data_IF_752081167170
#
_entry.id   IF_752081167170
#
_cell.length_a   1.000
_cell.length_b   1.000
_cell.length_c   1.000
_cell.angle_alpha   90.00
_cell.angle_beta   90.00
_cell.angle_gamma   90.00
#
_symmetry.space_group_name_H-M   'P 1'
#
loop_
_entity.id
_entity.type
_entity.pdbx_description
1 polymer ?
#
# COMPACT_ATOMS: atom_id res chain seq x y z
N UNK A 1 17.70 -25.20 10.15
CA UNK A 1 17.17 -25.54 8.85
C UNK A 1 17.59 -24.92 7.43
N UNK A 2 17.31 -26.07 6.39
CA UNK A 2 18.47 -25.65 4.84
C UNK A 2 18.23 -23.51 4.89
N UNK A 3 19.31 -23.39 4.04
CA UNK A 3 19.20 -21.88 3.53
C UNK A 3 18.16 -21.93 2.61
N UNK A 4 17.98 -22.89 1.97
CA UNK A 4 16.97 -22.55 0.29
C UNK A 4 15.33 -22.59 1.42
N UNK A 5 14.93 -22.88 2.54
CA UNK A 5 14.22 -22.96 3.19
C UNK A 5 13.83 -21.91 4.04
N UNK A 6 15.01 -21.16 4.20
CA UNK A 6 15.26 -20.31 5.07
C UNK A 6 14.85 -19.13 4.31
N UNK A 7 15.12 -18.88 2.91
CA UNK A 7 15.14 -18.02 1.94
C UNK A 7 13.32 -17.72 1.46
N UNK A 8 13.17 -18.66 1.43
CA UNK A 8 11.43 -18.81 0.86
C UNK A 8 10.76 -17.78 2.26
N UNK A 9 11.03 -18.50 3.15
CA UNK A 9 9.98 -18.46 4.59
C UNK A 9 10.63 -17.20 4.87
N UNK A 10 11.44 -15.95 4.64
CA UNK A 10 12.29 -14.91 5.18
C UNK A 10 11.37 -13.79 4.07
N UNK A 11 11.77 -14.68 2.31
CA UNK A 11 10.68 -13.69 1.37
C UNK A 11 9.46 -13.61 2.12
N UNK A 12 9.00 -14.84 2.17
CA UNK A 12 7.32 -14.21 2.38
C UNK A 12 6.78 -13.68 3.77
N UNK A 13 7.89 -13.53 4.65
CA UNK A 13 7.51 -12.79 5.78
C UNK A 13 8.08 -11.30 5.55
N UNK A 14 8.77 -10.99 4.57
CA UNK A 14 9.11 -9.53 4.31
C UNK A 14 7.93 -8.99 3.93
N UNK A 15 7.48 -9.65 2.74
CA UNK A 15 6.67 -9.46 1.81
C UNK A 15 5.04 -8.72 2.54
N UNK A 16 4.70 -9.79 3.37
CA UNK A 16 3.87 -9.92 4.54
C UNK A 16 3.89 -8.67 5.44
N UNK A 17 4.86 -8.66 5.30
CA UNK A 17 5.06 -7.39 6.56
C UNK A 17 6.03 -5.92 6.09
N UNK A 18 5.64 -4.89 5.07
CA UNK A 18 6.39 -4.02 4.14
C UNK A 18 6.24 -3.06 5.21
N UNK A 19 7.14 -1.90 5.69
CA UNK A 19 7.75 -1.11 6.07
C UNK A 19 7.57 -1.09 7.62
N UNK A 20 7.99 -2.09 7.91
CA UNK A 20 7.85 -2.67 9.46
C UNK A 20 9.41 -3.01 9.66
N UNK A 21 10.19 -2.95 10.68
CA UNK A 21 11.50 -2.81 11.25
C UNK A 21 11.56 -4.15 11.95
N UNK A 22 12.33 -5.45 11.18
CA UNK A 22 12.58 -6.26 11.40
C UNK A 22 13.61 -6.86 11.98
N UNK A 23 14.15 -6.84 13.50
CA UNK A 23 15.60 -7.20 13.94
C UNK A 23 16.03 -8.58 13.52
N UNK A 24 17.33 -8.40 13.31
CA UNK A 24 18.13 -9.90 13.26
C UNK A 24 17.99 -10.68 14.33
N UNK A 25 17.91 -10.41 15.41
CA UNK A 25 17.46 -11.64 16.57
C UNK A 25 16.55 -12.29 15.91
N UNK A 26 15.26 -11.42 16.01
CA UNK A 26 14.26 -12.26 15.55
C UNK A 26 14.49 -13.05 14.49
N UNK A 27 14.87 -13.37 13.04
CA UNK A 27 15.37 -14.06 12.58
C UNK A 27 16.19 -14.85 12.93
N UNK A 28 16.78 -14.53 13.54
CA UNK A 28 17.66 -15.53 13.99
C UNK A 28 17.57 -16.72 14.93
N UNK A 29 16.42 -16.06 15.65
CA UNK A 29 16.16 -17.15 17.09
C UNK A 29 14.48 -17.95 16.34
N UNK A 30 14.04 -17.41 15.18
CA UNK A 30 13.07 -18.03 14.31
C UNK A 30 13.11 -19.13 13.57
N UNK A 31 14.35 -19.05 12.85
CA UNK A 31 15.09 -20.19 11.69
C UNK A 31 16.44 -20.79 12.71
N UNK A 32 16.87 -20.68 13.73
CA UNK A 32 18.06 -20.70 13.97
C UNK A 32 18.93 -20.71 13.23
N UNK A 33 18.96 -19.86 12.83
CA UNK A 33 20.86 -19.47 12.28
C UNK A 33 21.30 -18.28 12.83
N UNK A 34 22.70 -18.59 12.57
CA UNK A 34 23.57 -16.82 12.88
C UNK A 34 23.03 -15.84 12.70
N UNK A 35 23.42 -15.01 12.74
CA UNK A 35 23.15 -13.99 12.79
C UNK A 35 23.64 -12.98 11.31
N UNK A 36 24.90 -13.78 11.18
CA UNK A 36 25.94 -13.91 9.73
C UNK A 36 25.23 -14.14 8.88
N UNK A 37 24.48 -15.24 8.83
CA UNK A 37 24.19 -16.52 7.89
C UNK A 37 22.77 -15.42 7.52
N UNK A 38 21.99 -14.91 8.69
CA UNK A 38 20.98 -14.22 8.20
C UNK A 38 20.94 -13.19 7.15
N UNK A 39 22.30 -12.43 7.76
CA UNK A 39 22.66 -10.88 7.05
C UNK A 39 22.76 -11.36 5.36
N UNK A 40 23.69 -12.80 5.11
CA UNK A 40 24.02 -12.93 4.09
C UNK A 40 22.76 -13.22 3.13
N UNK A 41 21.44 -14.44 3.79
CA UNK A 41 20.32 -14.23 3.06
C UNK A 41 19.46 -13.22 2.55
N UNK A 42 19.68 -12.05 3.40
CA UNK A 42 18.99 -10.71 3.82
C UNK A 42 19.66 -9.76 2.24
N UNK A 43 21.15 -10.08 2.06
CA UNK A 43 21.77 -9.78 1.00
C UNK A 43 21.45 -10.35 0.29
N UNK A 44 21.05 -11.59 -0.54
CA UNK A 44 20.53 -12.39 -1.40
C UNK A 44 18.89 -11.84 -1.33
N UNK A 45 17.85 -11.74 -0.85
CA UNK A 45 16.96 -10.96 -1.00
C UNK A 45 17.03 -9.98 -1.53
N UNK A 46 17.45 -8.74 -1.31
CA UNK A 46 17.85 -7.49 -1.43
C UNK A 46 18.07 -7.30 -2.23
N UNK A 47 18.98 -8.26 -3.51
CA UNK A 47 19.47 -8.46 -4.80
C UNK A 47 18.04 -8.59 -5.69
N UNK A 48 17.83 -9.55 -5.50
CA UNK A 48 16.27 -10.54 -6.01
C UNK A 48 15.23 -9.11 -6.26
N UNK A 49 14.57 -8.89 -5.11
CA UNK A 49 14.12 -7.75 -4.89
C UNK A 49 14.13 -6.70 -5.61
N UNK A 50 15.27 -5.95 -6.02
CA UNK A 50 15.65 -4.72 -6.79
C UNK A 50 15.74 -5.33 -8.31
N UNK A 51 16.63 -6.18 -8.50
CA UNK A 51 16.59 -7.23 -9.89
C UNK A 51 14.81 -7.39 -10.58
N UNK A 52 14.36 -7.58 -9.63
CA UNK A 52 12.53 -8.23 -10.18
C UNK A 52 11.84 -7.07 -9.94
N UNK A 53 12.45 -5.83 -9.62
CA UNK A 53 11.68 -4.71 -9.20
C UNK A 53 10.35 -5.05 -7.99
N UNK A 54 10.92 -5.98 -7.15
CA UNK A 54 9.49 -5.75 -5.85
C UNK A 54 9.75 -5.61 -4.54
N UNK A 55 10.96 -4.83 -5.07
CA UNK A 55 11.60 -2.96 -4.45
C UNK A 55 12.71 -3.25 -3.40
N UNK A 56 13.30 -2.73 -2.31
CA UNK A 56 14.22 -3.46 -1.53
C UNK A 56 14.12 -3.66 0.00
N UNK A 57 15.38 -4.21 0.33
CA UNK A 57 15.61 -3.73 1.55
C UNK A 57 16.13 -2.55 2.29
N UNK A 58 16.04 -2.04 3.67
CA UNK A 58 16.50 -0.96 3.85
C UNK A 58 17.30 -1.72 5.34
N UNK A 59 18.58 -1.47 5.65
CA UNK A 59 19.52 -1.81 6.65
C UNK A 59 19.21 -0.65 7.70
N UNK A 60 18.75 -0.80 9.04
CA UNK A 60 18.85 0.03 10.40
C UNK A 60 20.33 -0.75 10.58
N UNK A 61 21.04 0.16 11.10
CA UNK A 61 22.19 -0.45 11.93
C UNK A 61 22.11 0.16 13.61
N UNK A 62 22.55 -0.83 14.59
CA UNK A 62 22.52 -0.44 15.75
C UNK A 62 22.34 -1.70 16.23
N UNK A 63 22.53 -1.41 17.69
CA UNK A 63 22.05 -2.62 18.63
C UNK A 63 20.50 -2.77 18.84
N UNK A 64 19.41 -2.21 18.19
CA UNK A 64 18.13 -2.73 18.27
C UNK A 64 17.86 -2.37 16.19
N UNK A 65 19.06 -2.22 15.56
CA UNK A 65 18.66 -2.76 14.22
C UNK A 65 17.89 -3.81 13.76
N UNK A 66 17.70 -3.74 12.23
CA UNK A 66 17.25 -4.75 11.78
C UNK A 66 16.92 -4.50 9.96
N UNK A 67 16.13 -5.27 9.51
CA UNK A 67 16.02 -5.17 8.03
C UNK A 67 14.41 -4.55 8.12
N UNK A 68 13.85 -3.52 6.83
CA UNK A 68 12.64 -3.24 6.77
C UNK A 68 12.47 -3.14 4.79
N UNK A 69 11.64 -3.81 4.96
CA UNK A 69 10.88 -4.03 3.50
C UNK A 69 10.47 -2.73 2.99
N UNK A 70 11.30 -2.10 1.78
CA UNK A 70 10.55 -0.75 1.23
C UNK A 70 9.90 -1.34 -0.26
N UNK A 71 8.47 -1.43 -0.29
CA UNK A 71 7.95 -1.44 -1.05
C UNK A 71 8.69 -0.47 -2.22
N UNK A 72 9.08 -0.99 -3.95
CA UNK A 72 9.12 0.23 -4.87
C UNK A 72 9.16 -0.57 -6.00
N UNK A 73 8.72 0.94 -6.97
CA UNK A 73 8.42 0.26 -8.53
C UNK A 73 9.52 1.18 -9.41
N UNK A 74 9.49 0.23 -10.09
CA UNK A 74 10.64 1.48 -11.15
C UNK A 74 9.68 2.10 -11.73
N UNK A 75 10.42 3.61 -12.58
CA UNK A 75 9.26 4.28 -12.85
C UNK A 75 9.19 3.94 -14.55
N UNK A 76 9.61 2.79 -15.26
CA UNK A 76 9.27 2.22 -16.39
C UNK A 76 8.12 1.03 -16.18
N UNK A 77 8.05 0.14 -15.13
CA UNK A 77 7.37 -0.68 -14.88
C UNK A 77 5.99 0.43 -14.25
N UNK A 78 5.92 1.07 -13.67
CA UNK A 78 5.07 2.05 -13.26
C UNK A 78 4.75 2.65 -14.54
N UNK A 79 4.76 3.25 -15.58
CA UNK A 79 4.62 3.58 -16.70
C UNK A 79 3.94 2.60 -17.62
N UNK A 80 4.07 1.12 -18.11
CA UNK A 80 3.69 0.14 -18.21
C UNK A 80 1.95 0.15 -17.35
N UNK A 81 2.26 0.22 -16.19
CA UNK A 81 0.99 0.11 -15.75
C UNK A 81 0.15 0.95 -15.55
N UNK A 82 -0.04 1.88 -15.78
CA UNK A 82 -0.01 3.44 -16.16
C UNK A 82 -1.10 3.50 -17.43
N UNK A 83 0.34 2.99 -18.35
CA UNK A 83 -0.23 2.91 -19.37
C UNK A 83 -1.66 2.00 -19.86
N UNK A 84 -1.12 0.78 -19.62
CA UNK A 84 -2.35 -0.11 -19.26
C UNK A 84 -3.52 0.21 -18.64
N UNK A 85 -3.84 0.76 -17.61
CA UNK A 85 -4.60 1.67 -17.25
C UNK A 85 -5.58 2.47 -17.94
N UNK A 86 -4.62 3.22 -18.87
CA UNK A 86 -5.42 4.35 -19.60
C UNK A 86 -5.85 4.00 -21.06
N UNK A 87 -5.68 2.92 -21.54
CA UNK A 87 -5.54 1.98 -22.31
C UNK A 87 -7.27 1.52 -22.19
N UNK A 88 -7.36 0.93 -21.38
CA UNK A 88 -8.44 0.20 -20.69
C UNK A 88 -9.42 1.44 -20.05
N UNK A 89 -8.87 2.33 -20.00
CA UNK A 89 -10.32 3.76 -19.50
C UNK A 89 -10.71 4.65 -21.06
N UNK A 90 -9.94 4.60 -21.90
CA UNK A 90 -9.96 5.58 -23.07
C UNK A 90 -11.09 4.42 -23.62
N UNK A 91 -11.97 3.59 -23.88
CA UNK A 91 -13.04 2.64 -24.16
C UNK A 91 -13.75 3.69 -23.89
N UNK A 92 -15.06 3.92 -25.33
CA UNK A 92 -15.79 4.87 -25.38
C UNK A 92 -17.24 4.24 -24.59
N UNK A 93 -17.08 3.04 -24.33
CA UNK A 93 -18.34 2.21 -23.99
C UNK A 93 -18.45 2.84 -22.24
N UNK A 94 -16.88 3.38 -21.42
CA UNK A 94 -17.31 3.53 -20.24
C UNK A 94 -17.67 4.87 -19.98
N UNK A 95 -18.12 6.01 -21.36
CA UNK A 95 -18.60 7.11 -20.97
C UNK A 95 -20.02 7.03 -20.34
N UNK A 96 -20.23 7.75 -19.25
CA UNK A 96 -21.58 7.81 -19.14
C UNK A 96 -21.84 9.39 -18.63
N UNK A 97 -23.76 10.03 -18.82
CA UNK A 97 -23.62 11.03 -18.58
C UNK A 97 -23.36 11.83 -17.73
N UNK A 98 -23.00 12.96 -18.14
CA UNK A 98 -22.61 13.87 -17.43
C UNK A 98 -20.72 14.12 -17.06
N UNK A 99 -20.33 13.60 -17.48
CA UNK A 99 -18.81 13.23 -17.89
C UNK A 99 -18.33 12.46 -16.64
N UNK A 100 -18.88 11.42 -16.57
CA UNK A 100 -18.81 10.85 -15.58
C UNK A 100 -18.05 9.05 -16.44
N UNK A 101 -17.23 8.64 -15.79
CA UNK A 101 -16.73 7.32 -16.44
C UNK A 101 -16.92 6.22 -15.56
N UNK A 102 -17.58 4.72 -16.35
CA UNK A 102 -17.46 3.78 -15.79
C UNK A 102 -16.38 2.97 -15.29
N UNK A 103 -16.02 2.75 -13.84
CA UNK A 103 -14.58 2.46 -13.15
C UNK A 103 -15.13 1.23 -12.40
N UNK A 104 -16.17 0.75 -12.10
CA UNK A 104 -16.82 -0.07 -11.20
C UNK A 104 -16.33 -1.93 -10.99
N UNK A 105 -15.59 -1.96 -12.43
CA UNK A 105 -15.27 -3.29 -12.69
C UNK A 105 -13.84 -3.33 -12.80
N UNK A 106 -12.90 -2.26 -13.07
CA UNK A 106 -11.73 -1.55 -12.90
C UNK A 106 -11.38 -1.64 -10.95
N UNK A 107 -12.23 -1.12 -10.48
CA UNK A 107 -11.99 -0.95 -9.08
C UNK A 107 -12.91 -2.16 -8.32
N UNK A 108 -12.98 -3.16 -9.04
CA UNK A 108 -13.63 -4.33 -8.48
C UNK A 108 -12.48 -5.44 -8.76
N UNK A 109 -11.44 -5.20 -9.90
CA UNK A 109 -10.77 -6.25 -10.04
C UNK A 109 -9.07 -5.92 -8.96
N UNK A 110 -8.90 -6.85 -8.36
CA UNK A 110 -8.40 -6.91 -6.92
C UNK A 110 -6.74 -6.96 -7.64
N UNK A 111 -6.20 -7.36 -9.04
CA UNK A 111 -4.97 -7.25 -9.39
C UNK A 111 -4.83 -5.99 -9.32
N UNK A 112 -5.70 -5.10 -10.19
CA UNK A 112 -5.30 -2.95 -10.67
C UNK A 112 -5.49 -2.65 -9.44
N UNK A 113 -6.39 -3.08 -8.54
CA UNK A 113 -6.13 -2.35 -6.83
C UNK A 113 -4.88 -2.78 -6.21
N UNK A 114 -4.61 -3.92 -6.44
CA UNK A 114 -2.98 -4.03 -5.67
C UNK A 114 -2.27 -3.15 -6.18
N UNK A 115 -2.17 -3.15 -7.93
CA UNK A 115 -1.01 -2.34 -8.62
C UNK A 115 -1.18 -0.65 -8.14
N UNK A 116 -2.38 -0.27 -8.42
CA UNK A 116 -2.41 0.78 -8.02
C UNK A 116 -2.11 0.98 -6.38
N UNK A 117 -2.29 0.05 -5.47
CA UNK A 117 -1.60 0.76 -4.12
C UNK A 117 -0.35 0.67 -4.07
N UNK A 118 0.49 -0.11 -4.99
CA UNK A 118 1.69 -0.47 -4.96
C UNK A 118 1.88 0.76 -5.33
N UNK A 119 2.05 1.35 -6.76
CA UNK A 119 2.28 2.43 -7.46
C UNK A 119 2.44 3.68 -6.24
N UNK A 120 1.13 3.92 -5.45
CA UNK A 120 0.38 4.89 -4.55
C UNK A 120 2.13 4.63 -3.67
N UNK A 121 2.04 3.75 -3.04
CA UNK A 121 3.51 3.25 -1.60
C UNK A 121 4.71 3.29 -1.88
N UNK A 122 5.31 3.02 -3.40
CA UNK A 122 5.99 3.27 -3.99
C UNK A 122 6.86 5.19 -4.46
N UNK A 123 5.40 5.74 -4.69
CA UNK A 123 5.41 7.27 -4.62
C UNK A 123 5.79 7.42 -3.67
N UNK A 124 4.87 7.40 -2.36
CA UNK A 124 4.47 8.09 -0.80
C UNK A 124 6.03 7.70 0.05
N UNK A 125 6.56 6.45 0.14
CA UNK A 125 7.65 5.61 0.92
C UNK A 125 8.11 6.61 1.51
N UNK A 126 8.81 7.83 0.96
CA UNK A 126 9.75 8.84 1.45
C UNK A 126 8.94 9.70 2.26
N UNK A 127 7.62 9.42 3.06
CA UNK A 127 6.89 10.11 3.46
C UNK A 127 6.96 9.63 5.11
N UNK A 128 6.61 10.53 6.26
CA UNK A 128 5.96 9.73 7.28
C UNK A 128 4.51 9.98 7.06
N UNK A 129 3.85 9.10 7.10
CA UNK A 129 2.50 8.72 6.79
C UNK A 129 1.98 7.88 7.71
N UNK A 130 1.06 8.69 8.47
CA UNK A 130 0.39 7.98 10.23
C UNK A 130 -0.90 6.94 9.25
N UNK A 131 -1.31 7.23 8.39
CA UNK A 131 -3.05 6.82 7.76
C UNK A 131 -3.14 7.34 6.09
N UNK A 132 -3.96 6.29 5.94
CA UNK A 132 -4.71 6.63 4.83
C UNK A 132 -5.94 7.29 4.88
N UNK A 133 -6.16 8.37 4.13
CA UNK A 133 -8.07 8.82 4.25
C UNK A 133 -8.58 8.72 3.12
N UNK A 134 -9.68 8.35 2.89
CA UNK A 134 -10.85 7.77 1.56
C UNK A 134 -11.98 8.16 1.99
N UNK A 135 -12.69 8.40 1.00
CA UNK A 135 -13.57 8.66 1.00
C UNK A 135 -14.94 7.78 0.54
N UNK A 136 -15.82 7.78 1.41
CA UNK A 136 -16.66 6.50 0.87
C UNK A 136 -17.50 6.70 -0.71
N UNK A 137 -17.46 6.03 -1.42
CA UNK A 137 -17.19 4.23 -1.29
C UNK A 137 -16.25 3.76 -2.28
N UNK A 138 -16.07 4.22 -3.98
CA UNK A 138 -15.40 4.06 -4.89
C UNK A 138 -14.52 3.96 -4.16
N UNK A 139 -13.68 4.93 -3.57
CA UNK A 139 -12.09 4.90 -3.19
C UNK A 139 -11.51 3.65 -1.79
N UNK A 140 -12.57 3.15 -1.54
CA UNK A 140 -12.16 2.41 -0.65
C UNK A 140 -11.35 1.27 -0.29
N UNK A 141 -11.30 0.56 -2.09
CA UNK A 141 -10.66 -0.61 -2.36
C UNK A 141 -8.99 0.23 -2.27
N UNK A 142 -9.06 0.91 -3.45
CA UNK A 142 -7.62 1.69 -3.32
C UNK A 142 -6.84 2.35 -2.25
N UNK A 143 -7.49 2.87 -1.16
CA UNK A 143 -6.92 3.58 0.18
C UNK A 143 -6.54 2.03 0.87
N UNK A 144 -6.99 1.42 0.54
CA UNK A 144 -6.56 -0.25 1.45
C UNK A 144 -5.98 -0.95 1.24
N UNK A 145 -5.82 -1.01 -0.69
CA UNK A 145 -4.05 -1.52 -1.13
C UNK A 145 -2.99 -0.58 -1.22
N UNK A 146 -3.36 0.24 -0.91
CA UNK A 146 -1.87 1.29 -0.76
C UNK A 146 -1.43 1.22 1.20
N UNK A 147 -2.36 1.38 1.54
CA UNK A 147 -2.60 1.32 3.16
C UNK A 147 -2.00 0.05 3.41
N UNK A 148 -2.17 -1.20 2.93
CA UNK A 148 -1.54 -2.68 3.12
C UNK A 148 0.41 -2.22 3.10
N UNK A 149 0.38 -1.82 1.40
CA UNK A 149 1.85 -1.58 1.26
C UNK A 149 2.51 -0.59 2.16
N UNK A 150 1.94 0.35 2.71
CA UNK A 150 2.51 1.19 3.47
C UNK A 150 2.40 0.98 5.18
N UNK A 151 2.12 0.25 5.43
CA UNK A 151 1.48 -0.47 6.89
C UNK A 151 0.78 0.29 7.60
N UNK A 152 -0.01 1.02 7.25
CA UNK A 152 -0.62 2.20 8.17
C UNK A 152 -2.42 1.61 8.31
N UNK A 153 -3.04 2.67 9.24
CA UNK A 153 -4.12 2.16 8.97
C UNK A 153 -5.03 3.03 8.16
N UNK A 154 -6.80 2.84 7.52
CA UNK A 154 -7.22 3.56 6.54
C UNK A 154 -8.42 4.07 7.29
N UNK A 155 -8.39 5.42 7.33
CA UNK A 155 -9.96 6.38 7.61
C UNK A 155 -10.84 6.51 6.80
N UNK A 156 -11.96 5.82 6.94
CA UNK A 156 -13.17 6.38 6.08
C UNK A 156 -13.73 7.02 6.50
N UNK A 157 -13.60 8.68 5.66
CA UNK A 157 -14.92 10.08 5.75
C UNK A 157 -16.35 9.39 4.87
N UNK A 158 -16.91 9.58 5.53
CA UNK A 158 -18.30 9.48 5.43
C UNK A 158 -19.25 10.69 5.06
N UNK A 159 -20.62 10.39 4.07
CA UNK A 159 -21.04 11.66 4.03
C UNK A 159 -22.36 11.40 4.19
N UNK A 160 -23.23 10.70 5.48
CA UNK A 160 -23.91 10.57 5.89
C UNK A 160 -23.48 9.84 7.16
N UNK A 161 -24.40 11.13 8.47
CA UNK A 161 -23.53 10.90 9.48
C UNK A 161 -24.81 9.49 10.27
N UNK A 162 -23.83 8.44 10.87
CA UNK A 162 -24.30 7.41 11.75
C UNK A 162 -23.85 8.05 12.73
N UNK A 163 -25.07 7.52 13.64
CA UNK A 163 -25.16 7.47 14.63
C UNK A 163 -24.08 6.19 15.35
N UNK A 164 -23.47 6.61 15.64
CA UNK A 164 -22.25 5.97 16.45
C UNK A 164 -21.13 6.98 17.44
N UNK A 165 -20.47 5.91 18.78
CA UNK A 165 -20.18 6.98 19.51
C UNK A 165 -18.58 7.38 19.19
N UNK A 166 -18.84 8.97 19.94
CA UNK A 166 -17.53 9.70 19.67
C UNK A 166 -17.90 10.65 18.69
N UNK A 167 -16.46 12.09 19.15
CA UNK A 167 -16.47 13.19 18.20
C UNK A 167 -16.70 12.77 16.99
N UNK A 168 -17.48 14.10 16.12
CA UNK A 168 -17.37 14.07 14.69
C UNK A 168 -16.94 15.02 14.13
N UNK A 169 -15.98 15.39 13.15
CA UNK A 169 -15.75 16.59 12.66
C UNK A 169 -16.42 16.87 11.30
N UNK A 170 -17.12 17.39 10.95
CA UNK A 170 -17.75 18.13 9.50
C UNK A 170 -17.20 19.01 9.27
N UNK A 171 -16.88 18.69 7.52
CA UNK A 171 -16.66 20.06 6.40
C UNK A 171 -17.73 20.26 5.57
N UNK A 172 -18.02 21.17 4.91
CA UNK A 172 -18.94 21.70 4.33
C UNK A 172 -17.92 21.24 2.76
N UNK A 173 -18.52 21.15 1.70
CA UNK A 173 -17.92 21.05 0.32
C UNK A 173 -18.50 21.16 -0.58
N UNK A 174 -17.85 21.79 -1.95
CA UNK A 174 -19.37 21.53 -3.17
C UNK A 174 -18.79 20.46 -3.74
N UNK A 175 -19.73 19.49 -4.29
CA UNK A 175 -19.37 18.44 -5.03
C UNK A 175 -18.92 18.97 -6.82
N UNK A 176 -17.95 18.74 -6.95
CA UNK A 176 -17.79 19.20 -8.83
C UNK A 176 -19.02 18.73 -9.42
N UNK A 177 -18.91 17.46 -9.30
CA UNK A 177 -19.93 16.34 -9.65
C UNK A 177 -21.42 16.46 -10.09
N UNK A 178 -22.25 17.23 -8.64
CA UNK A 178 -23.38 17.90 -8.72
C UNK A 178 -23.88 19.64 -8.11
N UNK A 179 -22.28 19.82 -8.22
CA UNK A 179 -22.57 21.27 -7.79
C UNK A 179 -23.55 22.12 -6.44
N UNK A 180 -23.99 21.06 -5.91
CA UNK A 180 -24.38 21.12 -4.77
C UNK A 180 -23.91 21.19 -3.41
N UNK A 181 -24.01 21.57 -2.69
CA UNK A 181 -23.04 21.44 -1.05
C UNK A 181 -23.38 20.38 -0.42
N UNK A 182 -22.65 19.58 -0.20
CA UNK A 182 -22.68 18.58 0.57
C UNK A 182 -21.75 18.22 2.01
N UNK A 183 -21.85 17.59 2.93
CA UNK A 183 -21.01 17.70 4.36
C UNK A 183 -20.30 15.91 4.06
N UNK A 184 -18.87 16.30 4.85
CA UNK A 184 -18.93 15.34 4.82
C UNK A 184 -18.16 15.29 6.55
N UNK A 185 -18.02 13.95 7.21
CA UNK A 185 -18.04 13.69 8.52
C UNK A 185 -16.87 12.76 8.91
N UNK A 186 -16.19 13.01 9.28
CA UNK A 186 -14.75 11.73 10.09
C UNK A 186 -14.56 12.05 11.45
N UNK A 187 -14.71 10.92 12.21
CA UNK A 187 -14.72 10.82 13.38
C UNK A 187 -13.12 10.61 13.70
N UNK A 188 -13.04 10.98 14.89
CA UNK A 188 -11.62 10.81 15.86
C UNK A 188 -11.56 9.47 16.28
N UNK A 189 -11.27 8.23 16.35
CA UNK A 189 -11.18 7.39 16.89
C UNK A 189 -10.22 7.46 18.01
N UNK A 190 -9.97 7.77 19.07
CA UNK A 190 -9.02 7.79 19.81
C UNK A 190 -8.10 6.34 20.77
#
# INVERSE_FOLDING_TARGET
MKRSDRLVAMTNYLVEHPMELISLPFFSDMYGAAKSSISEDLAIINKVFKEDGIGYLESVSGAAGGVKYIPDVSKERAGKIIEKLCLELEDPSRILPGGYLFMSDILGNPSTVRNIGRLFASRFTGLNIDSVVTVATKGIPIAYAAAEFLHVPVIIVRRDPKVTEGSTVSINYVSGSSKKSKRWYCQNEA
#
